data_IF_521237307875
#
_entry.id   IF_521237307875
#
_cell.length_a   1.000
_cell.length_b   1.000
_cell.length_c   1.000
_cell.angle_alpha   90.00
_cell.angle_beta   90.00
_cell.angle_gamma   90.00
#
_symmetry.space_group_name_H-M   'P 1'
#
loop_
_entity.id
_entity.type
_entity.pdbx_description
1 polymer ?
#
# COMPACT_ATOMS: atom_id res chain seq x y z
N UNK A 1 7.89 8.24 -24.87
CA UNK A 1 6.88 7.58 -24.22
C UNK A 1 7.40 7.37 -22.74
N UNK A 2 6.82 8.11 -21.69
CA UNK A 2 7.19 8.49 -20.28
C UNK A 2 6.49 7.09 -19.74
N UNK A 3 7.01 6.24 -19.06
CA UNK A 3 6.54 4.90 -18.57
C UNK A 3 6.25 5.62 -16.92
N UNK A 4 5.15 5.52 -16.49
CA UNK A 4 4.51 6.03 -15.47
C UNK A 4 5.05 5.03 -14.57
N UNK A 5 6.08 5.40 -13.94
CA UNK A 5 6.52 5.06 -12.67
C UNK A 5 5.38 5.09 -10.97
N UNK A 6 4.40 4.55 -11.19
CA UNK A 6 3.56 3.76 -9.96
C UNK A 6 4.20 3.53 -8.99
N UNK A 7 4.14 4.57 -8.11
CA UNK A 7 5.04 4.07 -6.81
C UNK A 7 4.08 2.90 -5.79
N UNK A 8 4.34 1.65 -5.92
CA UNK A 8 3.48 1.13 -5.22
C UNK A 8 3.77 0.70 -3.36
N UNK A 9 2.98 0.61 -2.30
CA UNK A 9 3.56 0.32 -1.26
C UNK A 9 2.88 -0.81 -0.59
N UNK A 10 3.56 -1.56 -0.07
CA UNK A 10 3.49 -3.02 0.24
C UNK A 10 3.05 -2.66 1.58
N UNK A 11 2.40 -3.81 2.43
CA UNK A 11 1.85 -3.46 3.89
C UNK A 11 2.97 -4.22 4.62
N UNK A 12 3.67 -4.26 5.63
CA UNK A 12 3.93 -4.62 6.45
C UNK A 12 3.42 -4.54 7.95
N UNK A 13 2.26 -3.98 8.29
CA UNK A 13 1.81 -3.98 9.40
C UNK A 13 0.36 -4.85 9.49
N UNK A 14 0.31 -5.63 8.46
CA UNK A 14 -0.47 -6.87 8.63
C UNK A 14 -2.42 -6.37 8.90
N UNK A 15 -2.73 -5.17 8.85
CA UNK A 15 -3.83 -4.18 9.19
C UNK A 15 -4.44 -3.94 7.83
N UNK A 16 -3.93 -4.01 6.86
CA UNK A 16 -4.25 -3.72 5.55
C UNK A 16 -5.41 -4.85 5.27
N UNK A 17 -6.64 -4.38 4.71
CA UNK A 17 -7.57 -5.59 3.63
C UNK A 17 -7.42 -5.43 2.18
N UNK A 18 -6.54 -5.30 2.07
CA UNK A 18 -6.13 -4.91 0.47
C UNK A 18 -4.90 -5.58 0.38
N UNK A 19 -4.09 -7.33 0.86
CA UNK A 19 -3.08 -7.55 0.66
C UNK A 19 -3.07 -8.46 -0.33
N UNK A 20 -1.52 -7.59 -0.93
CA UNK A 20 0.06 -7.42 -0.36
C UNK A 20 -0.27 -6.05 -0.21
N UNK A 21 -1.04 -5.04 -0.44
CA UNK A 21 -0.84 -3.27 -0.69
C UNK A 21 -1.28 -3.02 0.66
N UNK A 22 -0.19 -1.82 0.84
CA UNK A 22 -0.92 -1.00 2.35
C UNK A 22 -1.69 -0.13 1.97
N UNK A 23 -2.91 0.19 2.28
CA UNK A 23 -3.78 0.96 2.28
C UNK A 23 -4.37 1.92 3.35
N UNK A 24 -3.03 1.74 4.25
CA UNK A 24 -3.20 3.04 5.29
C UNK A 24 -3.94 2.66 6.37
N UNK A 25 -4.52 1.90 6.70
CA UNK A 25 -5.26 0.99 7.51
C UNK A 25 -4.59 0.75 9.07
N UNK A 26 -3.31 1.07 9.32
CA UNK A 26 -2.59 0.66 10.50
C UNK A 26 -2.47 2.61 11.09
N UNK A 27 -2.80 3.56 10.07
CA UNK A 27 -2.89 5.18 10.86
C UNK A 27 -4.43 5.03 11.56
N UNK A 28 -5.17 4.28 11.15
CA UNK A 28 -6.47 4.36 12.12
C UNK A 28 -6.38 4.32 13.46
N UNK A 29 -5.60 3.96 14.16
CA UNK A 29 -5.64 3.93 15.21
C UNK A 29 -5.46 5.03 16.36
#
# INVERSE_FOLDING_TARGET
RAELTKKVFFCACKQTNDQPFCDGSHNKK
#
